data_IF_564329963876
#
_entry.id   IF_564329963876
#
_cell.length_a   1.000
_cell.length_b   1.000
_cell.length_c   1.000
_cell.angle_alpha   90.00
_cell.angle_beta   90.00
_cell.angle_gamma   90.00
#
_symmetry.space_group_name_H-M   'P 1'
#
loop_
_entity.id
_entity.type
_entity.pdbx_description
1 polymer ?
#
# COMPACT_ATOMS: atom_id res chain seq x y z
N UNK A 1 14.10 -14.39 -6.91
CA UNK A 1 14.02 -13.26 -7.28
C UNK A 1 11.99 -13.31 -7.24
N UNK A 2 11.10 -12.82 -7.35
CA UNK A 2 9.24 -13.33 -7.58
C UNK A 2 9.58 -13.89 -9.35
N UNK A 3 9.15 -14.70 -9.45
CA UNK A 3 9.17 -15.50 -11.09
C UNK A 3 7.98 -13.80 -12.06
N UNK A 4 6.75 -13.79 -11.19
CA UNK A 4 5.95 -12.69 -11.10
C UNK A 4 5.09 -12.20 -10.41
N UNK A 5 5.42 -10.75 -10.70
CA UNK A 5 5.11 -9.40 -9.46
C UNK A 5 3.41 -9.23 -10.48
N UNK A 6 2.73 -9.98 -9.76
CA UNK A 6 0.87 -10.07 -9.81
C UNK A 6 0.62 -10.64 -8.28
N UNK A 7 -0.51 -9.89 -7.75
CA UNK A 7 -1.45 -9.93 -6.96
C UNK A 7 -2.25 -11.76 -6.95
N UNK A 8 -1.76 -12.43 -6.33
CA UNK A 8 -2.49 -13.40 -6.60
C UNK A 8 -4.02 -13.62 -5.77
N UNK A 9 -4.53 -13.10 -5.41
CA UNK A 9 -5.65 -12.88 -4.49
C UNK A 9 -6.53 -11.36 -4.25
N UNK A 10 -6.56 -10.58 -5.57
CA UNK A 10 -7.02 -9.55 -5.39
C UNK A 10 -8.51 -9.49 -5.21
N UNK A 11 -9.05 -9.08 -4.17
CA UNK A 11 -10.42 -8.81 -3.43
C UNK A 11 -10.59 -7.19 -3.41
N UNK A 12 -11.90 -7.07 -3.73
CA UNK A 12 -12.50 -5.27 -3.36
C UNK A 12 -12.01 -5.12 -2.02
N UNK A 13 -12.60 -5.85 -0.91
CA UNK A 13 -12.20 -4.94 0.21
C UNK A 13 -10.36 -4.77 1.00
N UNK A 14 -9.79 -5.40 -0.06
CA UNK A 14 -8.34 -5.32 0.06
C UNK A 14 -8.24 -3.29 -0.80
N UNK A 15 -8.90 -2.61 -0.85
CA UNK A 15 -8.83 -1.02 -1.63
C UNK A 15 -8.44 -0.09 -0.32
N UNK A 16 -8.63 -0.25 0.53
CA UNK A 16 -8.03 1.17 1.55
C UNK A 16 -6.81 0.50 2.02
N UNK A 17 -5.83 0.70 1.93
CA UNK A 17 -4.48 0.44 2.74
C UNK A 17 -4.24 0.74 4.34
N UNK A 18 -4.72 1.72 4.55
CA UNK A 18 -4.98 2.86 6.22
C UNK A 18 -5.44 1.69 6.89
N UNK A 19 -6.35 0.26 7.17
CA UNK A 19 -6.45 -0.86 7.86
C UNK A 19 -5.23 -1.71 8.13
N UNK A 20 -4.18 -1.79 6.76
CA UNK A 20 -3.17 -2.33 6.86
C UNK A 20 -2.34 -1.78 8.53
N UNK A 21 -2.41 -0.72 8.92
CA UNK A 21 -1.68 -0.16 10.00
C UNK A 21 -2.03 -0.65 11.36
N UNK A 22 -3.60 -1.21 11.68
CA UNK A 22 -3.67 -1.90 12.39
C UNK A 22 -3.44 -3.32 12.60
N UNK A 23 -3.38 -4.02 11.71
CA UNK A 23 -3.09 -5.48 11.41
C UNK A 23 -1.13 -5.63 11.77
N UNK A 24 -0.81 -4.66 11.28
CA UNK A 24 0.54 -4.52 11.38
C UNK A 24 0.93 -4.84 13.04
N UNK A 25 0.15 -3.73 13.07
CA UNK A 25 0.81 -3.29 15.01
C UNK A 25 -0.16 -4.44 15.59
N UNK A 26 -1.25 -5.67 15.34
CA UNK A 26 -1.37 -6.48 15.79
C UNK A 26 -0.14 -7.60 16.05
N UNK A 27 -0.12 -7.39 14.84
CA UNK A 27 1.50 -8.51 13.72
C UNK A 27 2.61 -8.34 15.04
N UNK A 28 2.81 -7.24 15.27
CA UNK A 28 3.79 -6.61 16.12
C UNK A 28 3.87 -7.04 17.71
N UNK A 29 2.67 -7.12 18.04
CA UNK A 29 2.21 -7.12 19.19
C UNK A 29 2.50 -9.05 19.63
N UNK A 30 1.92 -9.69 18.96
CA UNK A 30 2.65 -10.99 18.66
C UNK A 30 3.77 -11.98 18.03
N UNK A 31 3.77 -12.78 18.55
CA UNK A 31 5.17 -13.62 17.83
C UNK A 31 5.12 -14.48 16.82
N UNK A 32 3.30 -14.99 17.01
CA UNK A 32 2.53 -15.58 15.73
C UNK A 32 0.98 -15.52 15.82
N UNK A 33 0.42 -15.40 14.71
CA UNK A 33 -0.71 -15.41 14.65
C UNK A 33 -1.63 -16.16 13.11
N UNK A 34 -2.71 -15.95 13.14
CA UNK A 34 -3.95 -16.67 12.12
C UNK A 34 -4.71 -15.78 11.60
N UNK A 35 -4.77 -16.25 10.55
CA UNK A 35 -5.69 -15.52 9.69
C UNK A 35 -6.87 -14.90 10.37
N UNK A 36 -7.58 -16.28 10.84
CA UNK A 36 -9.36 -15.66 11.62
C UNK A 36 -8.93 -14.55 12.93
N UNK A 37 -7.70 -14.86 13.45
CA UNK A 37 -7.39 -13.76 14.84
C UNK A 37 -7.47 -12.30 14.16
N UNK A 38 -6.78 -12.59 13.18
CA UNK A 38 -6.03 -10.73 12.62
C UNK A 38 -7.13 -10.49 12.04
N UNK A 39 -7.88 -11.23 11.09
CA UNK A 39 -8.85 -10.89 10.61
C UNK A 39 -10.49 -10.36 10.94
N UNK A 40 -10.84 -11.16 12.09
CA UNK A 40 -12.09 -11.01 12.97
C UNK A 40 -11.69 -9.84 14.01
N UNK A 41 -10.53 -9.88 14.20
CA UNK A 41 -10.01 -8.66 15.02
C UNK A 41 -9.91 -7.53 14.65
N UNK A 42 -9.77 -7.38 13.00
CA UNK A 42 -9.69 -5.91 12.28
C UNK A 42 -11.32 -5.55 12.02
N UNK A 43 -11.85 -6.69 11.69
CA UNK A 43 -13.37 -6.30 11.10
C UNK A 43 -14.23 -6.00 12.30
N UNK A 44 -14.23 -6.59 13.90
CA UNK A 44 -14.63 -6.43 15.05
C UNK A 44 -14.56 -4.71 15.33
N UNK A 45 -12.54 -4.61 15.48
CA UNK A 45 -12.62 -3.20 15.72
C UNK A 45 -12.94 -2.17 14.99
N UNK A 46 -12.83 -2.16 13.29
CA UNK A 46 -13.90 -0.99 12.81
C UNK A 46 -14.94 -0.95 12.54
N UNK A 47 -15.61 -2.02 12.89
CA UNK A 47 -17.52 -2.42 13.26
C UNK A 47 -18.14 -1.97 14.23
N UNK A 48 -17.13 -1.71 15.13
CA UNK A 48 -17.25 -0.95 16.71
C UNK A 48 -18.22 0.12 16.27
N UNK A 49 -19.72 0.13 17.13
CA UNK A 49 -20.93 0.83 17.04
C UNK A 49 -19.89 2.31 17.70
N UNK A 50 -20.25 3.91 17.68
CA UNK A 50 -19.92 4.83 18.65
C UNK A 50 -21.12 5.95 18.48
N UNK A 51 -21.59 6.45 19.27
CA UNK A 51 -22.51 7.50 19.13
C UNK A 51 -21.89 9.28 18.98
N UNK A 52 -21.81 9.49 17.55
CA UNK A 52 -21.14 10.87 17.33
C UNK A 52 -21.84 11.97 17.63
N UNK A 53 -21.85 13.14 16.97
CA UNK A 53 -22.55 14.16 16.52
C UNK A 53 -22.68 14.74 15.09
N UNK A 54 -23.76 14.48 14.69
CA UNK A 54 -23.78 14.19 13.52
C UNK A 54 -23.22 15.48 12.70
N UNK A 55 -22.11 15.32 11.23
CA UNK A 55 -21.65 16.45 10.61
C UNK A 55 -22.37 16.62 9.11
N UNK A 56 -22.74 17.74 8.37
CA UNK A 56 -22.53 17.50 7.08
C UNK A 56 -21.95 16.54 6.65
N UNK A 57 -20.59 16.32 6.58
CA UNK A 57 -20.10 14.95 5.93
C UNK A 57 -20.51 13.66 6.19
N UNK A 58 -20.97 13.48 7.73
CA UNK A 58 -21.63 11.94 7.87
C UNK A 58 -22.66 12.18 7.36
N UNK A 59 -23.75 13.01 7.53
CA UNK A 59 -25.02 13.00 6.66
C UNK A 59 -24.65 12.82 5.41
N UNK A 60 -23.80 13.90 4.34
CA UNK A 60 -23.85 13.07 2.93
C UNK A 60 -22.99 11.71 2.62
N UNK A 61 -22.44 11.50 3.58
CA UNK A 61 -21.72 9.69 3.56
C UNK A 61 -23.02 8.58 4.32
N UNK A 62 -23.68 9.06 4.95
CA UNK A 62 -24.41 7.88 5.28
C UNK A 62 -25.51 8.02 4.28
N UNK A 63 -26.07 9.01 3.81
CA UNK A 63 -27.47 8.97 2.59
C UNK A 63 -26.61 8.32 1.53
N UNK A 64 -25.54 8.73 0.90
CA UNK A 64 -24.70 7.90 -0.37
C UNK A 64 -24.06 6.73 -0.39
N UNK A 65 -23.83 5.99 0.80
CA UNK A 65 -22.92 4.91 0.73
C UNK A 65 -23.58 4.12 2.06
N UNK A 66 -24.24 4.24 2.73
CA UNK A 66 -24.70 3.37 3.72
C UNK A 66 -25.86 2.53 3.15
N UNK A 67 -25.97 2.56 2.18
CA UNK A 67 -27.22 1.07 1.56
C UNK A 67 -27.67 0.29 1.82
N UNK A 68 -26.76 -0.80 2.87
CA UNK A 68 -26.89 -1.99 3.79
C UNK A 68 -28.31 -1.47 4.21
N UNK A 69 -29.01 -3.24 4.22
CA UNK A 69 -30.42 -2.80 5.39
C UNK A 69 -30.13 -3.00 6.17
N UNK A 70 -29.27 -3.27 7.04
CA UNK A 70 -28.71 -2.66 8.73
C UNK A 70 -28.79 -0.95 9.22
N UNK A 71 -28.89 -0.24 7.94
CA UNK A 71 -28.77 1.10 8.02
C UNK A 71 -30.03 1.68 7.77
N UNK A 72 -31.08 1.07 7.34
CA UNK A 72 -32.37 1.58 6.95
C UNK A 72 -33.35 2.16 7.89
N UNK A 73 -33.20 2.01 9.71
CA UNK A 73 -33.32 2.68 10.57
C UNK A 73 -33.03 4.20 11.18
N UNK A 74 -31.24 3.98 10.51
CA UNK A 74 -30.60 5.40 10.32
C UNK A 74 -31.53 6.23 9.15
N UNK A 75 -31.34 5.85 7.98
CA UNK A 75 -31.69 6.60 6.96
C UNK A 75 -33.15 7.23 7.13
N UNK A 76 -33.89 6.38 7.63
CA UNK A 76 -35.50 6.74 7.69
C UNK A 76 -34.81 7.47 9.26
N UNK A 77 -34.30 7.87 9.82
CA UNK A 77 -34.22 9.21 10.53
C UNK A 77 -33.24 10.38 10.23
N UNK A 78 -32.33 10.17 9.19
CA UNK A 78 -31.86 11.15 8.37
C UNK A 78 -32.35 11.46 7.37
N UNK A 79 -33.47 11.25 6.68
CA UNK A 79 -34.81 11.27 5.93
C UNK A 79 -35.72 12.23 6.39
N UNK A 80 -35.95 12.06 7.85
CA UNK A 80 -36.55 13.01 8.53
C UNK A 80 -36.33 14.58 8.95
N UNK A 81 -34.74 13.90 9.13
CA UNK A 81 -33.89 15.66 9.35
C UNK A 81 -34.14 16.71 8.36
N UNK A 82 -33.68 15.88 7.69
CA UNK A 82 -33.29 17.00 6.42
C UNK A 82 -32.06 17.12 6.65
N UNK A 83 -31.24 18.09 5.85
CA UNK A 83 -29.85 18.66 5.29
C UNK A 83 -29.78 19.89 7.06
N UNK A 84 -30.56 20.31 7.10
CA UNK A 84 -31.03 21.67 7.76
C UNK A 84 -31.05 20.43 9.32
N UNK A 85 -30.42 19.81 9.56
CA UNK A 85 -30.21 19.72 11.19
C UNK A 85 -30.04 20.04 12.19
N UNK A 86 -30.85 20.14 13.74
CA UNK A 86 -29.84 20.81 14.52
C UNK A 86 -28.57 20.04 15.02
N UNK A 87 -27.81 21.43 15.22
CA UNK A 87 -26.08 21.26 15.90
C UNK A 87 -26.41 20.36 16.97
N UNK A 88 -25.95 19.87 16.69
CA UNK A 88 -26.09 18.17 18.23
C UNK A 88 -27.04 17.33 18.13
N UNK A 89 -27.20 16.99 17.07
CA UNK A 89 -28.02 15.75 16.81
C UNK A 89 -26.69 14.91 16.83
N UNK A 90 -27.29 14.01 17.69
CA UNK A 90 -26.04 12.40 17.64
C UNK A 90 -26.87 11.46 16.35
N UNK A 91 -25.57 10.71 16.09
CA UNK A 91 -26.19 9.31 14.99
C UNK A 91 -25.33 8.02 16.00
N UNK A 92 -25.99 6.89 15.51
CA UNK A 92 -25.07 5.31 16.11
C UNK A 92 -24.72 5.25 14.90
N UNK A 93 -23.27 5.15 14.64
CA UNK A 93 -22.45 4.61 13.36
C UNK A 93 -21.29 3.59 13.34
N UNK A 94 -20.65 2.95 12.78
CA UNK A 94 -19.50 2.17 13.34
C UNK A 94 -17.98 2.78 12.42
N UNK A 95 -17.54 2.74 13.71
CA UNK A 95 -15.94 3.92 13.25
C UNK A 95 -15.44 4.27 12.54
N UNK A 96 -15.82 2.93 11.53
CA UNK A 96 -14.89 3.33 10.06
C UNK A 96 -16.29 4.11 8.95
N UNK A 97 -17.42 3.99 9.30
CA UNK A 97 -18.28 4.95 8.69
C UNK A 97 -17.40 6.64 9.30
N UNK A 98 -17.39 6.60 10.44
CA UNK A 98 -17.05 8.07 10.95
C UNK A 98 -15.75 8.13 10.10
N UNK A 99 -15.13 7.43 10.44
CA UNK A 99 -13.36 8.05 9.73
C UNK A 99 -13.92 8.15 7.78
N UNK A 100 -14.36 7.22 7.37
CA UNK A 100 -14.57 7.24 5.95
C UNK A 100 -15.55 8.43 5.24
N UNK A 101 -16.31 8.94 6.20
CA UNK A 101 -17.15 9.88 6.20
C UNK A 101 -16.06 11.51 5.49
N UNK A 102 -14.88 11.49 5.88
CA UNK A 102 -14.08 12.48 6.09
C UNK A 102 -14.18 12.96 4.88
N UNK A 103 -13.59 14.53 4.75
CA UNK A 103 -13.44 15.21 3.91
C UNK A 103 -12.12 15.13 3.14
N UNK A 104 -11.52 14.99 4.12
CA UNK A 104 -10.12 14.77 4.03
C UNK A 104 -9.43 13.41 3.08
N UNK A 105 -10.28 12.47 2.73
CA UNK A 105 -9.95 10.98 2.29
C UNK A 105 -10.18 11.66 1.20
N UNK A 106 -9.40 10.76 -0.34
CA UNK A 106 -10.17 11.32 -2.15
C UNK A 106 -10.85 9.92 -2.19
N UNK A 107 -11.31 9.24 -1.13
CA UNK A 107 -12.04 8.45 -1.25
C UNK A 107 -13.31 7.85 -0.56
N UNK A 108 -14.33 8.15 -0.27
CA UNK A 108 -15.19 7.46 0.96
C UNK A 108 -15.62 5.77 0.59
N UNK A 109 -15.04 5.04 -0.48
CA UNK A 109 -15.35 3.99 -0.32
C UNK A 109 -14.41 2.97 0.03
N UNK A 110 -14.60 1.43 0.73
CA UNK A 110 -13.93 0.21 0.79
C UNK A 110 -13.78 0.34 2.47
N UNK A 111 -15.24 0.66 2.81
CA UNK A 111 -16.06 -0.30 4.14
C UNK A 111 -15.94 -1.71 4.38
N UNK A 112 -14.89 -2.35 5.24
CA UNK A 112 -14.98 -3.73 5.31
C UNK A 112 -16.61 -4.67 6.19
N UNK A 113 -17.07 -5.38 5.91
CA UNK A 113 -18.55 -6.04 6.55
C UNK A 113 -17.62 -7.33 7.18
N UNK A 114 -18.38 -7.73 8.15
CA UNK A 114 -18.78 -9.04 8.77
C UNK A 114 -17.51 -10.02 7.81
N UNK A 115 -18.17 -10.43 6.29
CA UNK A 115 -17.64 -11.60 5.90
C UNK A 115 -16.21 -10.97 5.37
N UNK A 116 -15.96 -9.94 5.27
CA UNK A 116 -14.25 -9.67 4.70
C UNK A 116 -13.21 -9.63 5.27
N UNK A 117 -13.43 -10.23 6.89
CA UNK A 117 -12.14 -10.74 7.49
C UNK A 117 -11.29 -12.02 7.15
N UNK A 118 -11.56 -12.81 6.19
CA UNK A 118 -10.76 -13.35 5.31
C UNK A 118 -10.55 -12.43 3.91
N UNK A 119 -10.81 -11.79 3.80
CA UNK A 119 -10.62 -10.93 2.48
C UNK A 119 -9.24 -10.05 2.52
N UNK A 120 -9.32 -9.26 3.63
CA UNK A 120 -8.13 -8.30 3.52
C UNK A 120 -6.80 -8.78 4.16
N UNK A 121 -6.63 -9.38 5.27
CA UNK A 121 -4.98 -9.95 5.38
C UNK A 121 -4.16 -10.54 4.42
N UNK A 122 -4.69 -11.37 3.68
CA UNK A 122 -4.22 -11.76 2.25
C UNK A 122 -3.52 -10.70 1.40
N UNK A 123 -3.91 -9.30 1.39
CA UNK A 123 -3.38 -8.49 0.89
C UNK A 123 -1.86 -8.26 1.76
N UNK A 124 -1.76 -8.35 2.59
CA UNK A 124 -0.45 -8.50 3.56
C UNK A 124 0.42 -9.38 3.03
N UNK A 125 -0.04 -10.22 3.06
CA UNK A 125 0.67 -11.28 2.35
C UNK A 125 1.04 -10.96 1.04
N UNK A 126 0.21 -10.94 0.53
CA UNK A 126 0.72 -10.47 -1.11
C UNK A 126 1.89 -9.38 -1.08
N UNK A 127 1.43 -8.23 -0.03
CA UNK A 127 2.52 -7.08 -0.22
C UNK A 127 3.50 -7.75 0.51
N UNK A 128 3.96 -8.55 1.13
CA UNK A 128 4.97 -9.12 2.05
C UNK A 128 5.57 -8.57 3.22
N UNK A 129 4.07 -7.77 3.97
CA UNK A 129 4.46 -7.07 4.98
C UNK A 129 3.97 -8.25 6.36
N UNK A 130 3.55 -9.60 5.94
CA UNK A 130 3.50 -10.33 7.15
C UNK A 130 3.51 -11.62 6.48
N UNK A 131 4.50 -12.53 7.13
CA UNK A 131 4.63 -13.98 6.82
C UNK A 131 3.74 -15.04 6.64
N UNK A 132 3.71 -15.97 5.12
CA UNK A 132 2.39 -17.07 5.08
C UNK A 132 3.19 -17.79 6.06
N UNK A 133 1.77 -18.56 6.46
CA UNK A 133 1.58 -19.43 7.44
C UNK A 133 1.25 -19.14 8.51
N UNK A 134 2.59 -18.57 9.21
CA UNK A 134 2.83 -17.99 10.81
C UNK A 134 2.03 -16.88 11.17
N UNK A 135 1.38 -15.66 10.01
CA UNK A 135 1.13 -14.43 10.18
C UNK A 135 1.57 -13.66 11.02
N UNK A 136 3.04 -13.64 11.36
CA UNK A 136 4.16 -12.81 12.06
C UNK A 136 4.81 -12.13 11.12
N UNK A 137 4.78 -10.70 11.51
CA UNK A 137 5.43 -9.10 10.68
C UNK A 137 6.73 -9.69 10.62
N UNK A 138 6.64 -9.07 9.34
CA UNK A 138 8.22 -9.23 7.94
C UNK A 138 8.71 -7.91 8.51
N UNK A 139 10.00 -7.87 8.22
CA UNK A 139 10.90 -6.23 8.23
C UNK A 139 9.89 -5.40 7.50
N UNK A 140 9.66 -5.47 6.18
CA UNK A 140 8.84 -4.52 5.34
C UNK A 140 7.19 -3.51 6.38
N UNK A 141 6.70 -4.99 6.98
CA UNK A 141 5.81 -4.98 8.02
C UNK A 141 6.09 -4.37 9.20
N UNK A 142 7.45 -3.94 9.35
CA UNK A 142 7.98 -3.35 10.87
C UNK A 142 8.45 -2.22 10.02
N UNK A 143 8.87 -1.78 8.96
CA UNK A 143 8.84 -0.92 8.44
C UNK A 143 8.14 0.65 8.29
N UNK A 144 6.83 -0.43 7.88
CA UNK A 144 5.06 0.20 7.79
C UNK A 144 5.01 1.51 9.11
N UNK A 145 5.22 -0.32 10.08
CA UNK A 145 5.15 0.23 11.58
C UNK A 145 5.80 1.68 12.06
N UNK A 146 7.02 1.38 11.74
CA UNK A 146 7.89 2.63 12.29
C UNK A 146 7.52 4.00 11.29
N UNK A 147 6.75 4.08 10.53
CA UNK A 147 6.34 5.00 9.40
C UNK A 147 5.32 5.21 9.97
N UNK A 148 4.39 4.84 10.95
CA UNK A 148 2.81 5.01 11.27
C UNK A 148 3.29 5.66 12.85
N UNK A 149 2.80 6.71 12.94
CA UNK A 149 2.41 7.39 14.30
C UNK A 149 1.42 6.59 15.24
N UNK A 150 1.83 6.36 16.86
CA UNK A 150 1.20 5.75 18.08
C UNK A 150 -0.07 6.02 17.76
N UNK A 151 -0.40 7.51 17.53
CA UNK A 151 -2.39 7.69 17.48
C UNK A 151 -2.87 7.33 16.66
N UNK A 152 -2.42 7.48 15.23
CA UNK A 152 -2.99 6.70 14.00
C UNK A 152 -3.58 5.12 14.75
N UNK A 153 -2.57 4.59 15.61
CA UNK A 153 -2.86 3.03 15.71
C UNK A 153 -4.08 3.37 16.87
N UNK A 154 -4.14 3.90 17.37
CA UNK A 154 -4.92 4.53 18.64
C UNK A 154 -6.14 4.65 17.99
N UNK A 155 -6.03 5.28 17.14
CA UNK A 155 -7.52 5.91 16.78
C UNK A 155 -8.50 4.41 16.24
N UNK A 156 -7.58 3.67 15.97
CA UNK A 156 -8.50 2.12 15.85
C UNK A 156 -9.53 1.69 16.45
N UNK A 157 -8.62 2.21 18.44
CA UNK A 157 -9.25 1.73 18.92
C UNK A 157 -10.25 2.49 19.92
N UNK A 158 -9.96 3.52 19.93
CA UNK A 158 -10.70 4.83 20.29
C UNK A 158 -10.94 6.10 18.70
N UNK A 159 -12.14 6.53 19.00
CA UNK A 159 -12.25 7.82 18.09
C UNK A 159 -11.23 8.32 18.30
N UNK A 160 -10.64 9.49 17.27
CA UNK A 160 -10.42 10.48 17.70
C UNK A 160 -10.43 11.16 16.57
N UNK A 161 -11.33 12.45 16.61
CA UNK A 161 -11.46 13.17 15.48
C UNK A 161 -9.97 13.85 14.96
N UNK A 162 -9.33 13.93 15.44
CA UNK A 162 -7.65 14.72 14.66
C UNK A 162 -6.74 13.33 14.05
N UNK A 163 -7.11 12.04 14.03
CA UNK A 163 -6.26 11.30 13.47
C UNK A 163 -7.09 10.27 13.26
N UNK A 164 -7.22 10.48 11.86
CA UNK A 164 -8.03 9.49 10.48
C UNK A 164 -7.18 8.12 10.25
N UNK A 165 -7.27 7.25 10.93
CA UNK A 165 -6.28 6.00 10.57
C UNK A 165 -6.07 5.09 9.20
N UNK A 166 -7.52 5.54 8.39
CA UNK A 166 -7.39 5.44 7.00
C UNK A 166 -6.98 6.41 6.19
N UNK A 167 -6.12 7.69 7.01
CA UNK A 167 -5.45 8.23 5.79
C UNK A 167 -4.20 7.77 5.08
N UNK A 168 -3.57 7.98 4.85
CA UNK A 168 -2.35 7.56 4.31
C UNK A 168 -0.87 9.31 4.52
N UNK A 169 -0.25 9.16 4.90
CA UNK A 169 0.49 10.30 5.33
C UNK A 169 1.86 10.25 4.11
N UNK A 170 3.07 11.34 3.73
CA UNK A 170 3.29 11.14 2.80
C UNK A 170 4.33 9.90 2.79
N UNK A 171 5.04 9.25 3.88
CA UNK A 171 5.63 8.66 3.92
C UNK A 171 5.53 7.21 3.71
N UNK A 172 3.77 6.89 4.37
CA UNK A 172 3.33 5.71 4.18
C UNK A 172 2.90 5.75 2.97
N UNK A 173 2.58 6.65 1.93
CA UNK A 173 2.20 6.39 0.53
C UNK A 173 2.86 5.90 -0.49
N UNK A 174 4.46 6.94 -0.01
CA UNK A 174 5.42 6.56 -0.81
C UNK A 174 6.28 4.88 -0.23
N UNK A 175 5.78 4.42 0.31
CA UNK A 175 6.51 2.68 1.49
C UNK A 175 5.34 2.23 0.39
N UNK A 176 3.74 2.28 0.50
CA UNK A 176 3.11 1.52 0.32
C UNK A 176 3.64 1.68 -1.35
N UNK A 177 3.57 2.58 -2.12
CA UNK A 177 3.75 2.70 -3.52
C UNK A 177 4.51 1.59 -4.19
N UNK A 178 6.19 2.21 -3.37
CA UNK A 178 7.02 0.84 -3.31
C UNK A 178 6.67 -0.67 -3.45
N UNK A 179 5.67 -0.68 -2.47
CA UNK A 179 5.53 -2.45 -1.81
C UNK A 179 4.27 -2.63 -3.30
N UNK A 180 3.36 -1.69 -3.90
CA UNK A 180 2.71 -2.20 -4.95
C UNK A 180 3.00 -2.57 -6.19
N UNK A 181 4.32 -1.40 -6.55
CA UNK A 181 4.76 -1.91 -7.62
C UNK A 181 5.94 -2.27 -7.61
N UNK A 182 6.19 -2.81 -6.48
CA UNK A 182 6.95 -4.28 -6.39
C UNK A 182 6.04 -5.82 -6.66
N UNK A 183 5.31 -5.38 -6.05
CA UNK A 183 4.06 -7.25 -5.90
C UNK A 183 3.20 -7.47 -7.01
N UNK A 184 2.91 -5.83 -7.81
CA UNK A 184 2.05 -6.02 -8.44
C UNK A 184 2.69 -5.44 -9.82
N UNK A 185 3.46 -4.95 -10.45
CA UNK A 185 4.19 -3.81 -10.97
C UNK A 185 4.08 -5.06 -12.42
N UNK A 186 3.79 -5.93 -12.75
CA UNK A 186 3.29 -6.90 -14.12
C UNK A 186 2.35 -6.83 -14.65
N UNK A 187 1.27 -6.38 -13.41
CA UNK A 187 0.00 -5.97 -13.97
C UNK A 187 -0.10 -4.80 -14.00
N UNK A 188 0.02 -4.07 -13.28
CA UNK A 188 0.20 -2.17 -12.92
C UNK A 188 0.94 -1.38 -14.53
N UNK A 189 2.34 -2.21 -14.55
CA UNK A 189 2.79 -1.56 -15.56
C UNK A 189 1.95 -1.57 -17.00
N UNK A 190 1.56 -2.24 -17.73
CA UNK A 190 0.88 -2.21 -18.56
C UNK A 190 -0.70 -1.91 -18.87
N UNK A 191 -1.35 -2.21 -17.12
CA UNK A 191 -2.51 -1.27 -16.90
C UNK A 191 -2.71 0.61 -17.16
N UNK A 192 -1.33 0.91 -16.43
CA UNK A 192 -1.35 2.55 -16.08
C UNK A 192 -0.70 2.90 -17.34
N UNK A 193 -0.25 1.88 -18.44
CA UNK A 193 0.50 2.32 -19.76
C UNK A 193 -1.08 2.95 -20.54
N UNK A 194 -2.41 1.80 -20.51
CA UNK A 194 -3.50 2.07 -21.25
C UNK A 194 -3.94 3.22 -20.50
N UNK A 195 -4.54 3.50 -19.52
CA UNK A 195 -4.58 4.47 -18.99
C UNK A 195 -3.96 5.91 -19.20
N UNK A 196 -2.47 5.74 -19.52
CA UNK A 196 -1.58 6.98 -19.36
C UNK A 196 -2.42 7.28 -21.10
N UNK A 197 -2.62 6.85 -21.47
CA UNK A 197 -3.17 6.92 -23.35
C UNK A 197 -4.72 7.81 -23.26
N UNK A 198 -5.33 8.04 -21.66
CA UNK A 198 -6.53 8.45 -21.74
C UNK A 198 -6.94 10.22 -21.41
N UNK A 199 -7.51 10.68 -21.88
CA UNK A 199 -7.77 12.58 -21.99
C UNK A 199 -8.79 12.28 -20.85
N UNK A 200 -9.77 11.40 -20.75
CA UNK A 200 -11.28 11.09 -20.77
C UNK A 200 -10.98 10.85 -19.00
N UNK A 201 -12.06 11.33 -18.12
CA UNK A 201 -12.01 10.44 -16.58
C UNK A 201 -12.52 9.10 -17.02
N UNK A 202 -11.58 7.72 -16.29
CA UNK A 202 -12.39 6.58 -16.71
C UNK A 202 -13.02 5.82 -14.92
N UNK A 203 -13.86 5.04 -15.26
CA UNK A 203 -14.11 4.35 -14.29
C UNK A 203 -13.41 2.96 -13.89
N UNK A 204 -13.66 2.17 -12.67
CA UNK A 204 -13.25 1.23 -12.36
C UNK A 204 -13.59 -0.27 -13.47
N UNK A 205 -14.54 -0.09 -14.00
CA UNK A 205 -15.13 -0.80 -15.09
C UNK A 205 -14.63 -0.85 -16.55
N UNK A 206 -14.02 0.44 -16.88
CA UNK A 206 -13.18 0.54 -18.06
C UNK A 206 -12.11 -0.10 -17.89
N UNK A 207 -11.23 0.48 -16.41
CA UNK A 207 -10.00 0.20 -16.71
C UNK A 207 -9.51 -1.35 -15.97
N UNK A 208 -10.97 -2.38 -15.64
CA UNK A 208 -11.27 -3.48 -15.17
C UNK A 208 -11.09 -4.32 -16.31
N UNK A 209 -11.88 -4.10 -17.48
CA UNK A 209 -12.40 -4.58 -18.75
C UNK A 209 -10.44 -4.64 -19.88
N UNK A 210 -9.61 -3.87 -18.99
CA UNK A 210 -8.27 -4.37 -19.40
C UNK A 210 -7.76 -5.59 -18.89
N UNK A 211 -7.99 -5.76 -17.92
CA UNK A 211 -7.32 -7.25 -16.94
C UNK A 211 -7.28 -7.93 -17.80
N UNK A 212 -8.22 -8.42 -18.78
CA UNK A 212 -8.05 -10.34 -19.20
C UNK A 212 -6.94 -10.12 -20.51
N UNK A 213 -6.75 -9.31 -20.85
CA UNK A 213 -5.66 -8.99 -21.85
C UNK A 213 -4.34 -9.06 -21.44
N UNK A 214 -4.17 -8.50 -20.45
CA UNK A 214 -2.88 -8.28 -19.52
C UNK A 214 -3.04 -9.95 -18.76
N UNK A 215 -3.54 -10.45 -17.99
CA UNK A 215 -3.21 -11.60 -17.57
C UNK A 215 -2.97 -12.28 -18.64
N UNK A 216 -3.70 -12.73 -20.19
CA UNK A 216 -3.32 -13.73 -21.01
C UNK A 216 -1.88 -13.18 -21.49
N UNK A 217 -1.48 -12.29 -21.83
CA UNK A 217 0.05 -11.67 -22.00
C UNK A 217 0.81 -11.73 -20.84
N UNK A 218 0.88 -11.89 -19.72
CA UNK A 218 1.50 -12.04 -18.61
C UNK A 218 1.60 -13.86 -18.63
N UNK A 219 0.67 -14.92 -18.81
CA UNK A 219 0.58 -15.79 -19.37
C UNK A 219 0.98 -16.53 -20.43
N UNK A 220 1.14 -15.70 -21.28
CA UNK A 220 2.19 -16.08 -22.40
C UNK A 220 3.59 -15.65 -22.37
N UNK A 221 4.25 -14.42 -22.15
CA UNK A 221 5.42 -14.17 -21.67
C UNK A 221 5.81 -15.32 -20.28
N UNK A 222 5.35 -15.43 -19.67
CA UNK A 222 5.88 -16.25 -18.22
C UNK A 222 5.99 -17.67 -18.67
N UNK A 223 4.74 -18.43 -19.18
CA UNK A 223 4.40 -19.68 -19.47
C UNK A 223 5.64 -20.47 -19.44
N UNK A 224 6.52 -20.49 -20.34
CA UNK A 224 7.88 -20.94 -20.47
C UNK A 224 9.30 -20.27 -19.83
N UNK A 225 9.04 -19.54 -18.84
CA UNK A 225 9.98 -19.50 -17.92
C UNK A 225 9.61 -20.41 -16.25
N UNK A 226 8.29 -20.94 -16.41
CA UNK A 226 7.62 -21.16 -15.53
C UNK A 226 8.53 -22.60 -15.01
N UNK A 227 9.38 -22.98 -13.75
CA UNK A 227 10.04 -24.03 -13.05
C UNK A 227 9.41 -24.86 -12.42
N UNK A 228 8.38 -24.60 -11.19
CA UNK A 228 8.00 -25.20 -10.42
C UNK A 228 6.54 -25.13 -10.73
N UNK A 229 5.30 -25.82 -10.32
CA UNK A 229 4.25 -26.42 -10.38
C UNK A 229 3.60 -25.14 -9.49
N UNK A 230 3.66 -24.68 -8.47
CA UNK A 230 3.62 -23.25 -7.94
C UNK A 230 3.51 -22.13 -9.10
N UNK A 231 4.19 -21.57 -9.70
CA UNK A 231 4.34 -20.96 -10.50
C UNK A 231 3.59 -21.37 -11.40
N UNK A 232 3.43 -22.40 -12.41
CA UNK A 232 2.41 -22.85 -13.27
C UNK A 232 1.12 -22.63 -12.72
N UNK A 233 0.47 -22.69 -11.41
CA UNK A 233 -0.25 -22.55 -10.57
C UNK A 233 -1.27 -20.85 -10.40
N UNK A 234 -0.14 -20.01 -10.59
CA UNK A 234 0.00 -18.82 -10.19
C UNK A 234 -0.37 -18.31 -11.92
N UNK A 235 0.13 -18.52 -12.69
CA UNK A 235 0.05 -18.72 -14.32
C UNK A 235 -1.50 -18.91 -14.34
N UNK A 236 -2.07 -20.00 -14.31
CA UNK A 236 -3.37 -20.52 -14.41
C UNK A 236 -4.64 -19.96 -13.73
N UNK A 237 -4.37 -19.61 -12.37
CA UNK A 237 -5.21 -18.79 -11.89
C UNK A 237 -5.25 -16.90 -12.90
N UNK A 238 -4.19 -16.45 -13.02
CA UNK A 238 -4.34 -15.59 -13.78
C UNK A 238 -5.49 -16.01 -14.86
N UNK A 239 -5.49 -16.79 -15.67
CA UNK A 239 -6.30 -17.43 -17.03
C UNK A 239 -7.14 -17.82 -16.81
N UNK A 240 -7.48 -18.23 -15.02
CA UNK A 240 -8.94 -18.23 -14.72
C UNK A 240 -9.95 -16.72 -14.52
N UNK A 241 -8.91 -16.10 -13.94
CA UNK A 241 -9.67 -15.10 -13.60
C UNK A 241 -9.62 -14.13 -14.66
N UNK A 242 -9.02 -13.98 -15.89
CA UNK A 242 -9.59 -13.22 -17.48
C UNK A 242 -10.85 -13.83 -17.02
N UNK A 243 -10.60 -15.39 -17.33
CA UNK A 243 -12.16 -16.01 -18.23
C UNK A 243 -13.50 -15.29 -17.15
N UNK A 244 -13.02 -15.35 -16.18
CA UNK A 244 -13.92 -14.88 -14.67
C UNK A 244 -14.21 -13.71 -15.18
N UNK A 245 -13.74 -12.42 -15.26
CA UNK A 245 -13.96 -11.22 -15.62
C UNK A 245 -14.33 -11.00 -16.90
N UNK A 246 -14.46 -11.56 -17.68
CA UNK A 246 -15.09 -11.71 -19.48
C UNK A 246 -16.41 -11.79 -19.26
N UNK A 247 -16.82 -12.92 -18.14
CA UNK A 247 -18.34 -13.08 -18.43
C UNK A 247 -18.88 -12.12 -17.74
N UNK A 248 -18.62 -10.60 -17.22
CA UNK A 248 -19.20 -9.85 -16.83
C UNK A 248 -19.05 -8.35 -17.98
N UNK A 249 -18.29 -8.44 -19.06
CA UNK A 249 -18.50 -7.63 -20.46
C UNK A 249 -20.00 -7.68 -20.74
N UNK A 250 -20.03 -6.54 -20.92
CA UNK A 250 -21.53 -5.91 -21.84
C UNK A 250 -22.67 -6.23 -20.22
N UNK A 251 -22.31 -6.76 -19.40
CA UNK A 251 -23.67 -6.51 -18.08
C UNK A 251 -23.68 -5.93 -17.52
N UNK A 252 -24.88 -5.44 -17.14
CA UNK A 252 -25.41 -4.15 -15.94
C UNK A 252 -23.87 -4.35 -14.81
N UNK A 253 -23.66 -2.46 -14.67
CA UNK A 253 -23.06 -2.70 -13.46
C UNK A 253 -23.99 -2.76 -11.93
N UNK A 254 -23.64 -4.20 -11.35
CA UNK A 254 -23.95 -4.42 -9.70
C UNK A 254 -23.27 -3.73 -8.72
N UNK A 255 -21.90 -3.47 -8.97
CA UNK A 255 -21.22 -2.55 -7.85
C UNK A 255 -20.62 -4.31 -7.36
N UNK A 256 -20.40 -5.37 -8.43
CA UNK A 256 -20.41 -6.61 -7.65
C UNK A 256 -19.65 -7.77 -8.60
N UNK A 257 -18.42 -7.93 -9.05
CA UNK A 257 -18.36 -9.03 -9.72
C UNK A 257 -17.16 -9.33 -9.99
N UNK A 258 -16.09 -10.07 -10.43
CA UNK A 258 -14.78 -10.41 -10.73
C UNK A 258 -14.02 -9.03 -11.34
N UNK A 259 -14.48 -8.53 -11.72
CA UNK A 259 -13.78 -7.51 -12.55
C UNK A 259 -13.44 -6.42 -11.14
N UNK A 260 -14.44 -5.99 -10.50
CA UNK A 260 -14.74 -4.61 -9.48
C UNK A 260 -13.73 -5.47 -8.30
N UNK A 261 -14.00 -7.17 -8.12
CA UNK A 261 -12.84 -7.56 -7.65
C UNK A 261 -11.43 -7.44 -7.69
N UNK A 262 -11.19 -7.30 -8.93
CA UNK A 262 -9.37 -7.56 -9.28
C UNK A 262 -9.00 -6.09 -9.39
N UNK A 263 -9.68 -4.96 -10.25
CA UNK A 263 -9.29 -3.36 -10.81
C UNK A 263 -9.33 -2.63 -8.96
N UNK A 264 -10.04 -3.12 -8.60
CA UNK A 264 -10.48 -2.10 -7.38
C UNK A 264 -9.04 -1.78 -6.48
N UNK A 265 -8.16 -2.82 -6.14
CA UNK A 265 -7.24 -3.01 -5.44
C UNK A 265 -5.99 -2.18 -6.33
N UNK A 266 -6.20 -1.85 -7.67
CA UNK A 266 -5.58 -1.45 -8.23
C UNK A 266 -5.56 -0.19 -8.88
N UNK A 267 -6.62 0.55 -8.26
CA UNK A 267 -7.18 1.97 -8.37
C UNK A 267 -7.34 2.53 -7.15
N UNK A 268 -7.85 2.54 -6.26
CA UNK A 268 -8.39 3.21 -5.06
C UNK A 268 -6.90 3.64 -4.23
N UNK A 269 -6.11 2.57 -4.12
CA UNK A 269 -4.79 2.27 -3.53
C UNK A 269 -4.30 3.64 -3.97
N UNK A 270 -4.22 4.31 -5.45
CA UNK A 270 -3.39 5.46 -5.60
C UNK A 270 -4.58 6.65 -5.49
N UNK A 271 -5.41 6.29 -5.34
CA UNK A 271 -6.29 7.35 -5.39
C UNK A 271 -5.75 7.64 -3.85
N UNK A 272 -5.69 7.06 -2.88
CA UNK A 272 -5.24 7.09 -1.12
C UNK A 272 -3.99 7.70 -1.21
N UNK A 273 -2.77 7.79 -2.54
CA UNK A 273 -1.81 8.49 -2.49
C UNK A 273 -1.95 9.65 -3.44
N UNK A 274 -3.34 10.31 -3.71
CA UNK A 274 -3.02 11.16 -4.43
C UNK A 274 -2.42 11.10 -5.89
N UNK A 275 -2.33 9.77 -6.50
CA UNK A 275 -1.94 9.45 -8.09
C UNK A 275 -2.88 9.41 -9.11
N UNK A 276 -4.25 9.09 -8.14
CA UNK A 276 -5.88 9.23 -8.99
C UNK A 276 -5.97 10.47 -8.59
N UNK A 277 -7.24 11.35 -8.94
CA UNK A 277 -7.67 12.01 -8.39
C UNK A 277 -9.47 11.08 -8.39
N UNK A 278 -10.16 11.83 -7.62
CA UNK A 278 -11.72 11.55 -7.45
C UNK A 278 -12.42 12.33 -7.42
N UNK A 279 -13.20 12.97 -8.61
CA UNK A 279 -13.87 14.21 -8.59
C UNK A 279 -15.55 13.86 -8.07
N UNK A 280 -15.67 12.52 -7.81
CA UNK A 280 -16.67 12.45 -6.74
C UNK A 280 -15.84 10.92 -6.06
N UNK A 281 -15.64 11.74 -4.34
CA UNK A 281 -15.38 10.50 -3.45
C UNK A 281 -16.10 9.33 -3.53
N UNK A 282 -17.37 9.46 -3.61
CA UNK A 282 -18.43 8.41 -3.10
C UNK A 282 -18.47 7.13 -4.73
N UNK A 283 -17.96 7.70 -5.65
CA UNK A 283 -17.91 7.25 -6.99
C UNK A 283 -16.56 6.23 -7.22
N UNK A 284 -16.57 4.90 -7.74
CA UNK A 284 -15.86 4.86 -8.67
C UNK A 284 -15.19 5.00 -10.34
N UNK A 285 -14.85 6.70 -10.07
CA UNK A 285 -14.64 7.36 -11.21
C UNK A 285 -13.25 7.89 -10.42
N UNK A 286 -12.02 8.02 -12.04
CA UNK A 286 -11.03 8.34 -12.19
C UNK A 286 -10.28 9.22 -12.88
N UNK A 287 -9.88 10.12 -12.69
CA UNK A 287 -8.68 10.68 -13.31
C UNK A 287 -7.19 10.68 -12.87
N UNK A 288 -6.58 10.62 -13.99
CA UNK A 288 -4.58 10.66 -13.36
C UNK A 288 -4.49 11.98 -13.28
N UNK A 289 -4.11 12.08 -12.07
CA UNK A 289 -3.54 13.36 -12.02
C UNK A 289 -2.10 13.63 -12.25
N UNK A 290 -1.55 15.20 -12.41
CA UNK A 290 -0.21 15.39 -12.54
C UNK A 290 0.24 14.65 -11.61
N UNK A 291 0.76 14.07 -10.63
CA UNK A 291 1.50 13.43 -9.98
C UNK A 291 2.40 11.98 -10.35
N UNK A 292 0.25 11.45 -10.57
CA UNK A 292 -0.30 9.80 -11.01
C UNK A 292 0.52 10.00 -12.62
N UNK A 293 0.44 10.79 -13.75
CA UNK A 293 0.85 11.16 -14.99
C UNK A 293 2.74 10.69 -15.06
N UNK A 294 3.35 12.02 -14.10
CA UNK A 294 4.41 11.63 -14.06
C UNK A 294 5.14 10.39 -13.49
N UNK A 295 4.54 9.90 -12.17
CA UNK A 295 5.30 8.47 -11.84
C UNK A 295 4.50 7.77 -12.66
N UNK A 296 3.52 7.37 -13.29
CA UNK A 296 3.10 6.18 -14.10
C UNK A 296 4.08 6.30 -15.60
N UNK A 297 4.47 7.26 -15.84
CA UNK A 297 5.40 7.44 -17.32
C UNK A 297 6.70 7.45 -17.14
N UNK A 298 7.39 7.38 -15.71
CA UNK A 298 8.50 7.36 -16.20
C UNK A 298 8.60 5.70 -15.35
N UNK A 299 7.38 5.19 -14.51
CA UNK A 299 7.21 3.90 -14.13
C UNK A 299 7.11 2.48 -15.60
N UNK A 300 6.11 3.13 -16.38
CA UNK A 300 5.72 2.15 -17.74
C UNK A 300 6.89 2.94 -18.87
N UNK A 301 8.05 3.36 -18.90
CA UNK A 301 8.82 3.61 -19.54
C UNK A 301 10.45 3.08 -19.39
N UNK A 302 10.47 2.48 -18.24
CA UNK A 302 11.29 1.05 -17.01
C UNK A 302 11.50 0.18 -17.92
N UNK A 303 12.49 -0.30 -18.31
CA UNK A 303 12.53 -1.68 -18.85
C UNK A 303 12.22 -2.90 -18.21
N UNK A 304 12.53 -2.88 -16.89
CA UNK A 304 11.65 -3.40 -15.68
C UNK A 304 11.57 -2.80 -14.59
N UNK A 305 10.42 -4.13 -13.87
CA UNK A 305 10.26 -3.48 -12.74
C UNK A 305 11.49 -3.32 -11.26
N UNK A 306 12.19 -3.97 -11.22
CA UNK A 306 13.65 -4.40 -10.63
C UNK A 306 14.68 -3.15 -10.41
N UNK A 307 15.02 -2.85 -11.88
CA UNK A 307 15.62 -1.56 -12.60
C UNK A 307 14.98 -0.56 -12.09
N UNK A 308 13.81 0.01 -12.28
CA UNK A 308 13.54 0.77 -11.96
C UNK A 308 13.14 1.09 -10.28
N UNK A 309 12.56 0.05 -9.24
CA UNK A 309 12.91 0.54 -7.84
C UNK A 309 14.27 0.47 -7.42
N UNK A 310 15.11 -0.35 -8.21
CA UNK A 310 16.79 -0.20 -7.64
C UNK A 310 17.00 1.32 -7.88
N UNK A 311 16.82 2.23 -8.79
CA UNK A 311 17.44 3.17 -9.61
C UNK A 311 16.81 4.36 -10.08
N UNK A 312 15.23 4.59 -10.18
CA UNK A 312 14.66 5.52 -10.64
C UNK A 312 13.73 5.72 -9.58
N UNK A 313 12.97 5.40 -8.51
CA UNK A 313 12.28 5.16 -7.64
C UNK A 313 12.19 6.13 -6.70
N UNK A 314 13.30 6.70 -6.29
CA UNK A 314 12.83 8.67 -5.48
C UNK A 314 13.32 9.33 -6.37
N UNK A 315 13.73 9.15 -7.65
CA UNK A 315 13.73 10.30 -8.50
C UNK A 315 12.49 10.47 -9.49
N UNK A 316 11.75 9.73 -9.48
CA UNK A 316 10.13 9.89 -10.00
C UNK A 316 9.98 9.88 -9.00
N UNK A 317 9.52 9.71 -7.80
CA UNK A 317 8.64 9.75 -6.27
C UNK A 317 9.03 11.45 -6.61
N UNK A 318 10.01 12.27 -6.16
CA UNK A 318 10.57 13.77 -6.02
C UNK A 318 9.81 14.17 -7.06
N UNK A 319 9.77 14.05 -8.52
CA UNK A 319 8.92 14.52 -9.37
C UNK A 319 7.65 14.82 -9.45
N UNK A 320 7.16 14.12 -9.14
CA UNK A 320 5.91 13.13 -9.50
C UNK A 320 4.97 14.26 -8.22
N UNK A 321 5.84 13.79 -6.86
CA UNK A 321 4.98 14.63 -5.29
C UNK A 321 5.25 15.97 -5.55
N UNK A 322 7.00 16.71 -6.69
CA UNK A 322 7.08 17.76 -6.15
C UNK A 322 8.34 18.11 -5.28
N UNK A 323 8.99 17.03 -4.84
CA UNK A 323 9.57 17.45 -3.17
C UNK A 323 10.93 18.39 -3.34
N UNK A 324 11.40 18.66 -4.78
CA UNK A 324 12.36 19.29 -4.82
C UNK A 324 13.64 19.33 -4.19
N UNK A 325 13.96 17.55 -4.24
CA UNK A 325 14.78 17.23 -3.16
C UNK A 325 16.04 17.40 -3.89
N UNK A 326 17.45 17.24 -3.05
CA UNK A 326 18.94 17.43 -3.38
C UNK A 326 19.42 16.32 -3.62
N UNK A 327 20.01 15.96 -4.57
CA UNK A 327 20.80 14.47 -4.04
C UNK A 327 22.18 14.46 -3.28
N UNK A 328 21.84 13.62 -2.08
CA UNK A 328 22.89 13.23 -1.08
C UNK A 328 23.74 12.60 -1.25
N UNK A 329 25.03 13.05 -0.57
CA UNK A 329 25.93 12.59 -0.80
C UNK A 329 26.64 11.54 0.16
N UNK A 330 27.27 11.01 0.22
CA UNK A 330 27.94 9.68 0.74
C UNK A 330 27.69 9.49 2.31
N UNK A 331 28.49 10.18 3.10
CA UNK A 331 28.10 10.64 4.57
C UNK A 331 26.90 10.82 4.95
N UNK A 332 25.72 11.57 4.29
CA UNK A 332 24.58 12.01 4.35
C UNK A 332 23.45 10.33 3.98
N UNK A 333 23.73 9.65 2.90
CA UNK A 333 23.39 8.38 2.81
C UNK A 333 23.47 7.43 4.10
N UNK A 334 25.06 7.06 4.67
CA UNK A 334 25.82 6.10 5.05
C UNK A 334 24.99 6.49 6.73
N UNK A 335 25.20 7.81 6.90
CA UNK A 335 24.32 8.21 8.36
C UNK A 335 23.04 7.54 8.41
N UNK A 336 21.47 7.59 6.96
CA UNK A 336 20.31 7.47 7.61
C UNK A 336 20.04 5.66 7.55
N UNK A 337 21.28 5.36 6.37
CA UNK A 337 21.34 4.15 6.35
C UNK A 337 21.65 2.98 8.06
N UNK A 338 22.22 3.72 8.62
CA UNK A 338 23.04 3.49 10.04
C UNK A 338 21.53 3.42 10.63
N UNK A 339 20.95 5.09 11.01
CA UNK A 339 19.59 5.23 11.76
C UNK A 339 18.94 3.98 11.37
N UNK A 340 18.16 3.99 10.15
CA UNK A 340 16.99 2.95 9.57
C UNK A 340 18.05 1.65 10.08
N UNK A 341 18.95 1.23 9.83
CA UNK A 341 19.65 -0.38 10.71
C UNK A 341 19.15 -0.24 11.74
N UNK A 342 18.85 0.69 12.63
CA UNK A 342 19.33 0.51 13.91
C UNK A 342 17.75 0.44 14.67
N UNK A 343 16.97 0.61 13.49
CA UNK A 343 15.24 1.02 13.79
C UNK A 343 14.88 -1.00 13.03
N UNK A 344 15.46 -1.43 12.54
CA UNK A 344 14.88 -2.51 11.51
C UNK A 344 15.77 -3.37 12.23
N UNK A 345 17.39 -3.47 12.76
CA UNK A 345 17.90 -4.96 13.31
C UNK A 345 17.08 -5.72 13.97
N UNK A 346 17.28 -6.64 13.62
CA UNK A 346 16.97 -8.35 14.52
C UNK A 346 17.72 -8.38 15.87
N UNK A 347 17.30 -9.24 16.59
CA UNK A 347 18.15 -9.49 17.80
C UNK A 347 19.50 -10.10 17.80
N UNK A 348 19.70 -10.37 16.75
CA UNK A 348 21.01 -11.04 15.86
C UNK A 348 21.79 -9.88 15.38
N UNK A 349 21.04 -8.76 15.40
CA UNK A 349 21.99 -7.60 14.61
C UNK A 349 22.03 -7.30 13.09
N UNK A 350 20.99 -8.59 12.38
CA UNK A 350 20.85 -7.64 11.18
C UNK A 350 19.54 -7.61 10.61
N UNK A 351 19.65 -5.97 9.84
CA UNK A 351 18.69 -5.60 9.01
C UNK A 351 18.68 -6.26 7.25
N UNK A 352 17.70 -6.62 6.88
CA UNK A 352 17.78 -6.29 5.17
C UNK A 352 18.04 -5.31 4.77
N UNK A 353 18.97 -4.87 3.71
CA UNK A 353 19.32 -3.91 3.00
C UNK A 353 18.90 -3.25 2.31
N UNK A 354 17.35 -3.70 2.05
CA UNK A 354 17.01 -3.28 1.00
C UNK A 354 15.58 -2.30 1.80
N UNK A 355 15.42 -3.12 2.91
CA UNK A 355 14.05 -2.28 3.94
C UNK A 355 15.08 -1.55 4.56
N UNK A 356 16.03 -1.61 5.34
CA UNK A 356 16.82 -0.52 5.58
C UNK A 356 17.20 0.83 4.50
N UNK A 357 17.53 0.63 3.40
CA UNK A 357 17.50 1.58 2.11
C UNK A 357 16.38 2.57 2.11
N UNK A 358 14.97 1.76 1.81
CA UNK A 358 13.98 2.13 1.89
C UNK A 358 13.50 3.12 2.84
N UNK A 359 13.24 2.49 4.15
CA UNK A 359 13.28 3.47 5.26
C UNK A 359 13.67 5.14 5.30
N UNK A 360 15.18 4.64 4.98
CA UNK A 360 15.91 5.70 4.91
C UNK A 360 15.87 6.98 3.64
N UNK A 361 15.28 6.29 2.63
CA UNK A 361 15.24 6.96 1.16
C UNK A 361 13.68 7.86 1.71
N UNK A 362 12.75 7.29 2.55
CA UNK A 362 11.33 8.13 2.79
C UNK A 362 11.74 9.05 3.71
N UNK A 363 11.95 8.86 4.63
CA UNK A 363 12.60 9.67 5.66
C UNK A 363 13.78 10.99 4.80
N UNK A 364 14.68 10.38 4.24
CA UNK A 364 15.47 11.45 3.68
C UNK A 364 14.80 12.27 2.47
N UNK A 365 13.91 11.45 1.67
CA UNK A 365 13.27 12.10 0.91
C UNK A 365 12.09 13.53 1.14
N UNK A 366 11.16 12.94 2.38
CA UNK A 366 10.43 13.61 2.96
C UNK A 366 10.46 14.41 4.26
N UNK A 367 11.20 14.28 4.98
CA UNK A 367 11.71 14.89 5.90
C UNK A 367 13.22 15.67 5.56
N UNK A 368 14.11 15.78 5.02
CA UNK A 368 15.44 16.44 4.71
C UNK A 368 15.47 16.86 3.31
N UNK A 369 14.21 16.43 2.21
CA UNK A 369 14.35 17.06 0.86
C UNK A 369 15.68 16.59 0.10
N UNK A 370 16.07 14.91 0.64
CA UNK A 370 17.50 14.81 0.07
C UNK A 370 16.74 13.57 -0.74
N UNK A 371 17.62 12.72 -1.72
CA UNK A 371 17.26 11.69 -2.45
C UNK A 371 18.88 10.93 -2.85
N UNK A 372 18.06 9.42 -2.30
CA UNK A 372 19.29 8.24 -3.01
C UNK A 372 18.67 7.52 -3.36
N UNK A 373 19.16 6.56 -4.43
CA UNK A 373 18.21 5.45 -4.80
C UNK A 373 18.94 4.22 -4.14
N UNK A 374 17.90 3.33 -3.85
CA UNK A 374 18.14 1.56 -3.46
C UNK A 374 20.08 1.62 -3.97
N UNK A 375 19.94 1.27 -5.18
CA UNK A 375 21.03 0.83 -5.91
C UNK A 375 22.67 1.81 -5.02
N UNK A 376 22.23 2.83 -5.24
CA UNK A 376 23.43 3.82 -4.56
C UNK A 376 23.51 3.28 -3.33
N UNK A 377 22.60 3.44 -2.29
CA UNK A 377 22.92 2.61 -0.95
C UNK A 377 23.47 1.68 -1.04
N UNK A 378 23.02 0.43 -2.21
CA UNK A 378 24.22 -1.05 -1.80
C UNK A 378 25.55 -0.56 -2.20
N UNK A 379 25.65 0.09 -3.05
CA UNK A 379 26.81 0.18 -3.53
C UNK A 379 27.97 0.76 -2.57
N UNK A 380 27.53 1.90 -2.06
CA UNK A 380 28.05 2.69 -1.08
C UNK A 380 28.05 1.57 0.56
N UNK A 381 27.53 0.72 0.67
CA UNK A 381 27.12 -0.04 1.76
C UNK A 381 28.79 -1.36 1.28
N UNK A 382 28.70 -1.68 0.10
CA UNK A 382 29.66 -2.61 -0.41
C UNK A 382 31.01 -2.01 -0.70
N UNK A 383 31.07 -0.62 -0.47
CA UNK A 383 32.67 0.26 -1.03
C UNK A 383 32.98 0.25 0.75
N UNK A 384 32.09 1.14 1.42
CA UNK A 384 32.55 1.23 2.86
C UNK A 384 32.82 -0.40 3.41
N UNK A 385 32.62 -1.28 2.98
CA UNK A 385 32.73 -2.63 3.68
C UNK A 385 34.18 -2.77 3.60
N UNK A 386 34.45 -2.57 2.18
CA UNK A 386 35.93 -2.80 1.47
C UNK A 386 36.82 -1.89 2.39
N UNK A 387 36.42 -0.73 2.62
CA UNK A 387 37.36 0.28 3.18
C UNK A 387 37.44 0.08 4.46
N UNK A 388 36.51 -0.27 5.10
CA UNK A 388 35.97 -0.40 6.87
C UNK A 388 35.68 -1.82 6.98
N UNK A 389 36.26 -2.99 6.86
CA UNK A 389 35.78 -4.12 7.24
C UNK A 389 35.08 -4.66 8.57
N UNK A 390 35.57 -3.53 9.16
CA UNK A 390 35.53 -3.71 10.73
C UNK A 390 34.14 -2.92 11.08
N UNK A 391 33.48 -2.00 10.22
CA UNK A 391 32.72 -1.27 10.58
C UNK A 391 31.29 -2.08 9.94
N UNK A 392 31.40 -3.11 9.11
CA UNK A 392 30.48 -3.21 8.23
C UNK A 392 30.48 -4.53 7.81
N UNK A 393 29.40 -5.36 8.36
CA UNK A 393 29.63 -6.98 8.13
C UNK A 393 28.15 -7.34 6.81
N UNK A 394 28.22 -8.82 6.02
CA UNK A 394 27.16 -8.83 5.20
C UNK A 394 26.68 -10.32 5.87
N UNK A 395 26.06 -10.34 5.42
CA UNK A 395 24.57 -12.25 5.09
C UNK A 395 24.48 -11.96 3.62
N UNK A 396 24.52 -13.06 3.59
CA UNK A 396 23.99 -13.74 1.96
C UNK A 396 23.32 -14.41 1.91
N UNK A 397 22.18 -14.70 0.92
CA UNK A 397 21.28 -15.80 1.08
C UNK A 397 22.37 -17.15 0.44
N UNK A 398 21.16 -18.15 -0.19
CA UNK A 398 21.73 -19.85 -0.61
C UNK A 398 22.09 -19.14 -2.08
N UNK A 399 22.25 -17.82 -2.79
CA UNK A 399 22.59 -17.76 -4.63
C UNK A 399 23.60 -16.75 -4.32
N UNK A 400 23.82 -16.26 -3.36
CA UNK A 400 25.45 -15.58 -3.70
C UNK A 400 25.23 -13.80 -2.85
N UNK A 401 23.32 -13.56 -3.15
CA UNK A 401 23.08 -12.38 -3.24
C UNK A 401 22.86 -11.69 -1.66
N UNK A 402 23.79 -10.58 -1.98
CA UNK A 402 23.60 -9.83 -0.25
C UNK A 402 22.60 -9.34 0.17
N UNK A 403 21.91 -10.20 0.96
CA UNK A 403 20.31 -9.91 1.59
C UNK A 403 20.64 -8.84 2.83
N UNK A 404 21.20 -9.10 3.73
CA UNK A 404 21.28 -8.65 4.94
C UNK A 404 22.55 -7.54 5.11
N UNK A 405 22.51 -6.64 6.27
CA UNK A 405 24.10 -5.88 6.49
C UNK A 405 23.10 -6.02 8.16
N UNK A 406 24.71 -5.85 8.65
CA UNK A 406 24.87 -5.27 9.89
C UNK A 406 25.77 -4.71 10.51
N UNK A 407 25.98 -3.67 10.79
CA UNK A 407 26.89 -2.25 11.60
C UNK A 407 27.41 -3.10 12.93
N UNK A 408 28.64 -2.64 12.91
CA UNK A 408 29.63 -2.84 13.93
C UNK A 408 29.98 -1.71 14.55
N UNK A 409 29.94 -0.85 14.49
CA UNK A 409 30.36 0.52 15.05
C UNK A 409 29.40 1.34 13.94
N UNK A 410 29.64 2.67 14.80
CA UNK A 410 28.51 3.92 13.85
C UNK A 410 29.92 4.56 12.75
N UNK A 411 29.48 4.28 11.79
CA UNK A 411 30.36 4.71 10.70
C UNK A 411 30.54 6.05 10.78
N UNK A 412 30.26 7.41 11.38
CA UNK A 412 30.25 8.29 11.66
C UNK A 412 31.72 9.11 12.83
N UNK A 413 31.57 7.68 13.77
CA UNK A 413 33.02 7.81 14.37
C UNK A 413 34.40 7.67 14.31
N UNK A 414 33.94 7.20 13.11
CA UNK A 414 35.36 7.28 11.82
C UNK A 414 35.99 8.67 11.62
N UNK A 415 34.94 9.54 11.43
CA UNK A 415 35.12 10.65 10.84
C UNK A 415 35.72 11.79 11.16
N UNK A 416 35.65 11.72 13.05
CA UNK A 416 36.05 12.39 13.77
C UNK A 416 37.50 12.34 13.93
N UNK A 417 38.69 11.50 14.06
CA UNK A 417 39.67 11.37 13.83
C UNK A 417 40.65 11.58 13.05
N UNK A 418 40.14 11.93 12.12
CA UNK A 418 41.46 12.64 10.58
C UNK A 418 41.36 13.88 10.49
#
# INVERSE_FOLDING_TARGET
>A
MSFLHALDSARRPMQRLGFAKYVISRCASTSTSSLETLGRGLVETVRRKLTVPLTPEIYAYARRRLTDRAYAPLKQELNRLGPDFDAGHTVRLEIQDVYLASSQLPSQTGKLVAGDWRKYPPLLLALGLIRPGTYSLMVAGLTLLRLTPDTEVAAFREYTPQANPLLLDTRQRLFFLYCLLERDGDVLQPLYRALLERDAPFSDREAGDLLPAIFRDLEKRYRGRARSGDELQRLQRLLDEANSIERWQGRTYTGKGAREEHITPRLEPFADMGLLDKPDPSAYRYTLSPAGRALFTGFCEARDIAAFLENDFFHTADAAFGFDAAPADETQVLARLYAAYNELKSPLGYAPIKEAALLAGVRALVDERLRFEIAEAVELLKRTQRELPYVIRFNIDRMGNLVYVKFLADPRSENEEV
#
